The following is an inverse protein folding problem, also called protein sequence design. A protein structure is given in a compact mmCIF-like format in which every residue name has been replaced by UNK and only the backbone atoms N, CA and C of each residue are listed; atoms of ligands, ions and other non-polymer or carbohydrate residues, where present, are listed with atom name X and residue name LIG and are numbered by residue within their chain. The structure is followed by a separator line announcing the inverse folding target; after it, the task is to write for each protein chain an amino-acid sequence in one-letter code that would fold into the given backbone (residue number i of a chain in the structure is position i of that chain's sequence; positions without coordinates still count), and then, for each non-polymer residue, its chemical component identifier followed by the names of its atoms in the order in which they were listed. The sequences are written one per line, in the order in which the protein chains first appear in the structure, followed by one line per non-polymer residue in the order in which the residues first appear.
data_IF_147648878436
#
_entry.id   IF_147648878436
#
_cell.length_a   1.000
_cell.length_b   1.000
_cell.length_c   1.000
_cell.angle_alpha   90.00
_cell.angle_beta   90.00
_cell.angle_gamma   90.00
#
_symmetry.space_group_name_H-M   'P 1'
#
loop_
_entity.id
_entity.type
_entity.pdbx_description
1 polymer ?
#
# COMPACT_ATOMS: atom_id res chain seq x y z
N UNK A 1 25.56 -2.55 -7.08
CA UNK A 1 24.18 -1.73 -7.42
C UNK A 1 23.57 -2.15 -5.94
N UNK A 2 23.09 -2.03 -4.87
CA UNK A 2 22.41 -1.66 -3.95
C UNK A 2 21.36 -1.06 -3.73
N UNK A 3 20.08 -1.71 -3.87
CA UNK A 3 18.82 -0.70 -4.03
C UNK A 3 17.97 -1.25 -2.28
N UNK A 4 18.73 -0.68 -1.65
CA UNK A 4 18.12 -0.72 -0.29
C UNK A 4 18.41 0.99 0.42
N UNK A 5 17.44 1.65 0.49
CA UNK A 5 16.99 3.12 0.78
C UNK A 5 16.10 3.65 0.35
N UNK A 6 15.14 4.50 0.15
CA UNK A 6 14.61 4.80 2.28
C UNK A 6 13.34 4.39 2.49
N UNK A 7 13.70 4.49 3.95
CA UNK A 7 12.62 4.16 5.06
C UNK A 7 12.54 6.19 4.59
N UNK A 8 10.77 6.12 5.00
CA UNK A 8 10.52 7.73 5.53
C UNK A 8 9.69 7.67 6.14
N UNK A 9 9.79 8.04 7.47
CA UNK A 9 8.94 8.70 7.94
C UNK A 9 7.63 8.03 9.06
N UNK A 10 8.09 7.80 10.26
CA UNK A 10 7.16 7.68 11.63
C UNK A 10 6.30 8.89 11.90
N UNK A 11 5.33 9.41 11.89
CA UNK A 11 4.44 9.99 12.97
C UNK A 11 3.59 11.60 11.99
N UNK A 12 4.25 11.09 10.01
CA UNK A 12 2.82 12.58 9.38
C UNK A 12 2.25 11.92 8.56
N UNK A 13 1.11 11.92 8.46
CA UNK A 13 -0.61 11.28 7.66
C UNK A 13 0.14 11.92 6.23
N UNK A 14 0.32 10.70 5.29
CA UNK A 14 1.14 11.26 4.45
C UNK A 14 -0.37 11.77 3.56
N UNK A 15 0.54 13.63 3.13
CA UNK A 15 -0.17 14.08 2.08
C UNK A 15 -0.34 13.44 0.70
N UNK A 16 -1.38 13.18 0.32
CA UNK A 16 -2.11 12.14 -0.95
C UNK A 16 -0.66 12.12 -2.20
N UNK A 17 0.15 12.98 -2.16
CA UNK A 17 0.71 13.45 -3.38
C UNK A 17 2.34 12.80 -2.73
N UNK A 18 2.27 11.90 -1.25
CA UNK A 18 3.86 11.56 -1.35
C UNK A 18 3.64 10.19 -0.86
N UNK A 19 2.66 9.41 -1.06
CA UNK A 19 2.46 8.02 -1.35
C UNK A 19 3.81 7.22 -1.87
N UNK A 20 4.57 6.41 -1.06
CA UNK A 20 5.52 5.62 -2.08
C UNK A 20 4.79 4.84 -3.08
N UNK A 21 3.82 4.20 -3.03
CA UNK A 21 3.23 2.83 -3.61
C UNK A 21 3.61 2.88 -5.01
N UNK A 22 3.52 1.76 -6.02
CA UNK A 22 3.37 1.90 -7.13
C UNK A 22 2.33 2.40 -7.86
N UNK A 23 0.71 2.45 -7.66
CA UNK A 23 0.11 2.72 -8.08
C UNK A 23 -0.07 4.82 -8.38
N UNK A 24 0.15 5.55 -6.83
CA UNK A 24 0.83 6.69 -6.63
C UNK A 24 1.82 7.42 -7.62
N UNK A 25 2.51 6.72 -7.55
CA UNK A 25 3.84 6.81 -7.91
C UNK A 25 4.11 6.56 -9.32
N UNK A 26 3.42 5.88 -10.00
CA UNK A 26 3.29 5.99 -11.62
C UNK A 26 1.87 6.78 -12.09
N UNK A 27 0.90 7.43 -10.72
CA UNK A 27 -0.29 8.40 -11.25
C UNK A 27 -1.53 7.77 -11.67
N UNK A 28 -1.67 6.41 -11.61
CA UNK A 28 -2.95 5.39 -11.52
C UNK A 28 -3.44 5.49 -9.97
N UNK A 29 -2.88 6.22 -9.15
CA UNK A 29 -3.54 5.97 -8.17
C UNK A 29 -4.17 7.71 -7.69
N UNK A 30 -4.64 8.07 -8.52
CA UNK A 30 -4.81 10.04 -8.75
C UNK A 30 -6.43 9.53 -8.50
N UNK A 31 -7.06 9.09 -8.51
CA UNK A 31 -8.46 8.48 -8.63
C UNK A 31 -8.68 7.87 -6.98
N UNK A 32 -7.84 7.04 -6.75
CA UNK A 32 -7.56 6.50 -5.52
C UNK A 32 -6.25 6.49 -4.90
N UNK A 33 -6.40 7.41 -3.94
CA UNK A 33 -5.28 8.14 -2.92
C UNK A 33 -5.24 6.91 -1.85
N UNK A 34 -4.19 7.15 -1.48
CA UNK A 34 -3.64 6.07 -0.05
C UNK A 34 -4.54 6.90 0.84
N UNK A 35 -5.41 6.14 1.85
CA UNK A 35 -5.86 7.10 3.01
C UNK A 35 -4.98 6.79 3.89
N UNK A 36 -5.29 7.77 4.96
CA UNK A 36 -4.99 7.69 6.60
C UNK A 36 -5.46 6.45 6.95
N UNK A 37 -4.79 6.18 8.40
CA UNK A 37 -5.24 4.86 9.15
C UNK A 37 -6.01 5.23 9.68
N UNK A 38 -7.72 4.65 9.23
CA UNK A 38 -8.94 4.66 9.99
C UNK A 38 -9.43 3.46 11.12
N UNK A 39 -9.17 2.07 11.07
CA UNK A 39 -9.06 0.98 11.65
C UNK A 39 -8.28 0.90 12.42
N UNK A 40 -8.55 -0.03 13.29
CA UNK A 40 -7.75 -0.76 14.68
C UNK A 40 -7.24 -2.11 13.41
N UNK A 41 -7.66 -2.25 12.85
CA UNK A 41 -6.95 -3.65 11.77
C UNK A 41 -6.44 -3.02 10.90
N UNK A 42 -6.42 -1.94 10.55
CA UNK A 42 -5.13 -1.19 9.32
C UNK A 42 -3.61 -1.18 9.81
N UNK A 43 -2.90 -1.45 9.13
CA UNK A 43 -1.38 -1.81 9.40
C UNK A 43 -0.98 -0.36 9.64
N UNK A 44 0.45 -0.42 10.56
CA UNK A 44 1.30 0.49 10.60
C UNK A 44 2.60 0.41 9.07
N UNK A 45 3.45 1.75 9.55
CA UNK A 45 3.98 1.71 8.48
C UNK A 45 5.35 0.95 8.87
N UNK A 46 5.59 0.34 9.91
CA UNK A 46 6.30 -0.87 10.67
C UNK A 46 6.25 -2.15 10.30
N UNK A 47 4.79 -2.42 10.37
CA UNK A 47 4.14 -4.00 9.85
C UNK A 47 4.13 -3.35 8.03
N UNK A 48 3.81 -2.54 7.63
CA UNK A 48 3.70 -2.44 6.24
C UNK A 48 5.43 -2.66 5.53
N UNK A 49 6.18 -2.47 6.13
CA UNK A 49 7.07 -2.36 5.82
C UNK A 49 7.95 -4.08 5.79
N UNK A 50 7.72 -4.52 6.40
CA UNK A 50 7.45 -6.20 6.75
C UNK A 50 6.58 -6.71 5.16
N UNK A 51 4.76 -6.37 5.70
CA UNK A 51 4.45 -6.91 4.24
C UNK A 51 4.26 -6.35 2.89
N UNK A 52 4.65 -5.22 2.57
CA UNK A 52 5.11 -4.85 1.45
C UNK A 52 6.29 -5.60 0.48
N UNK A 53 7.09 -6.36 0.78
CA UNK A 53 8.00 -7.11 0.02
C UNK A 53 7.61 -8.48 -0.24
N UNK A 54 6.64 -9.19 0.60
CA UNK A 54 5.73 -10.38 0.25
C UNK A 54 5.15 -10.15 -0.52
N UNK A 55 4.38 -8.84 -0.85
CA UNK A 55 3.06 -8.82 -2.03
C UNK A 55 3.95 -9.47 -3.66
N UNK A 56 3.03 -10.32 -4.55
CA UNK A 56 3.42 -10.55 -5.41
C UNK A 56 4.23 -9.60 -6.41
N UNK A 57 5.01 -9.10 -7.16
CA UNK A 57 5.32 -8.67 -7.82
C UNK A 57 4.09 -8.11 -9.22
N UNK A 58 3.74 -6.70 -9.48
CA UNK A 58 2.76 -6.29 -10.33
C UNK A 58 3.69 -6.15 -11.56
N UNK A 59 3.47 -7.59 -12.43
CA UNK A 59 3.48 -7.57 -13.55
C UNK A 59 3.13 -6.73 -14.15
N UNK A 60 1.92 -5.95 -14.61
CA UNK A 60 1.85 -4.53 -15.14
C UNK A 60 3.22 -3.24 -15.13
N UNK A 61 4.38 -3.71 -14.00
CA UNK A 61 5.26 -2.88 -14.41
C UNK A 61 6.14 -3.02 -15.21
N UNK A 62 6.50 -4.33 -15.81
CA UNK A 62 7.38 -5.04 -16.50
C UNK A 62 6.90 -5.03 -18.10
N UNK A 63 6.26 -4.34 -18.26
CA UNK A 63 5.22 -3.78 -19.83
C UNK A 63 5.18 -5.08 -20.64
N UNK A 64 4.54 -6.26 -19.40
CA UNK A 64 3.88 -7.36 -19.92
C UNK A 64 2.31 -7.26 -19.95
N UNK A 65 1.98 -5.53 -20.21
CA UNK A 65 0.31 -5.56 -20.51
C UNK A 65 -0.41 -6.30 -19.31
N UNK A 66 -1.49 -5.68 -19.18
CA UNK A 66 -2.69 -5.73 -18.09
C UNK A 66 -2.68 -4.22 -17.70
N UNK A 67 -3.98 -4.20 -16.93
CA UNK A 67 -4.50 -3.06 -16.53
C UNK A 67 -3.65 -2.44 -15.22
N UNK A 68 -3.31 -1.64 -15.39
CA UNK A 68 -2.36 -1.03 -14.02
C UNK A 68 -3.10 -0.90 -12.40
N UNK A 69 -2.74 -0.82 -11.46
CA UNK A 69 -3.09 -1.00 -10.40
C UNK A 69 -3.56 0.65 -10.10
N UNK A 70 -4.89 0.46 -9.84
CA UNK A 70 -5.55 1.88 -9.46
C UNK A 70 -5.62 1.74 -7.78
N UNK A 71 -5.80 1.33 -7.13
CA UNK A 71 -5.53 1.30 -5.89
C UNK A 71 -4.20 0.88 -5.25
N UNK A 72 -3.51 1.91 -4.01
CA UNK A 72 -2.90 1.43 -3.42
C UNK A 72 -2.78 0.26 -2.52
N UNK A 73 -1.69 -0.59 -2.96
CA UNK A 73 -1.74 -2.05 -2.20
C UNK A 73 -1.55 -2.48 -0.72
N UNK A 74 -1.21 -1.22 0.08
CA UNK A 74 -1.50 -0.90 1.34
C UNK A 74 -3.17 -1.04 1.91
N UNK A 75 -3.92 -0.01 1.26
CA UNK A 75 -5.46 -0.06 1.20
C UNK A 75 -6.49 -1.11 1.19
N UNK A 76 -6.02 -2.05 0.13
CA UNK A 76 -6.25 -3.02 -0.54
C UNK A 76 -5.91 -4.32 0.57
N UNK A 77 -4.78 -4.43 1.13
CA UNK A 77 -4.46 -5.39 2.55
C UNK A 77 -4.76 -4.76 3.72
N UNK A 78 -5.47 -3.36 4.30
CA UNK A 78 -5.88 -2.73 5.18
C UNK A 78 -7.18 -3.57 5.01
N UNK A 79 -8.07 -3.37 3.79
CA UNK A 79 -9.35 -3.84 3.86
C UNK A 79 -9.48 -5.05 4.06
N UNK A 80 -8.64 -5.96 3.50
CA UNK A 80 -8.80 -7.19 3.69
C UNK A 80 -8.44 -7.87 5.29
N UNK A 81 -7.39 -7.21 6.11
CA UNK A 81 -7.40 -6.76 7.12
C UNK A 81 -8.98 -7.08 8.07
N UNK A 82 -9.07 -5.83 7.97
CA UNK A 82 -10.65 -5.58 8.02
C UNK A 82 -11.63 -6.41 8.31
N UNK A 83 -11.77 -6.95 6.76
CA UNK A 83 -12.91 -7.94 7.19
C UNK A 83 -12.44 -9.14 7.78
N UNK A 84 -11.12 -9.63 7.55
CA UNK A 84 -10.42 -10.99 8.46
C UNK A 84 -10.46 -10.86 9.70
N UNK A 85 -10.06 -9.87 10.63
CA UNK A 85 -10.38 -9.26 11.91
C UNK A 85 -11.83 -9.48 12.47
N UNK A 86 -12.70 -8.88 11.41
CA UNK A 86 -14.66 -8.97 11.97
C UNK A 86 -14.53 -10.29 12.23
N UNK A 87 -14.31 -11.36 11.51
CA UNK A 87 -14.82 -12.83 11.36
C UNK A 87 -14.49 -13.06 12.77
N UNK A 88 -13.15 -13.12 13.55
CA UNK A 88 -12.64 -13.95 14.93
C UNK A 88 -13.84 -12.92 16.09
N UNK A 89 -14.40 -11.62 16.00
CA UNK A 89 -15.28 -11.51 17.04
C UNK A 89 -16.86 -11.58 16.62
N UNK A 90 -16.99 -12.49 16.04
CA UNK A 90 -18.43 -13.04 15.91
C UNK A 90 -18.99 -14.10 15.96
#
# INVERSE_FOLDING_TARGET
MSFYSANPCVGTPPSANDCPCAACRFGHGTIHPARARHYSSDTTDAQWTVLAPLLPWPVWLDGAGGRPEEYCRRAVIDAIFYLALLTELN
#
